data_IF_007174175202
#
_entry.id   IF_007174175202
#
_cell.length_a   1.000
_cell.length_b   1.000
_cell.length_c   1.000
_cell.angle_alpha   90.00
_cell.angle_beta   90.00
_cell.angle_gamma   90.00
#
_symmetry.space_group_name_H-M   'P 1'
#
loop_
_entity.id
_entity.type
_entity.pdbx_description
1 polymer ?
#
# COMPACT_ATOMS: atom_id res chain seq x y z
N UNK A 1 5.23 -10.24 -5.83
CA UNK A 1 4.14 -9.47 -6.42
C UNK A 1 3.73 -9.18 -5.43
N UNK A 2 3.28 -8.02 -5.19
CA UNK A 2 2.40 -7.48 -4.50
C UNK A 2 0.65 -7.79 -4.60
N UNK A 3 0.10 -8.28 -3.76
CA UNK A 3 -1.00 -9.26 -3.64
C UNK A 3 -1.92 -8.69 -4.40
N UNK A 4 -2.09 -7.45 -4.44
CA UNK A 4 -3.02 -6.55 -5.31
C UNK A 4 -2.94 -5.59 -6.42
N UNK A 5 -1.30 -6.00 -6.87
CA UNK A 5 -1.06 -5.03 -8.05
C UNK A 5 -1.32 -5.86 -9.20
N UNK A 6 -1.69 -6.73 -9.00
CA UNK A 6 -1.86 -8.41 -9.96
C UNK A 6 -2.86 -7.20 -11.65
N UNK A 7 -3.90 -6.66 -10.62
CA UNK A 7 -4.79 -6.09 -11.66
C UNK A 7 -5.07 -4.77 -11.06
N UNK A 8 -4.60 -3.96 -12.14
CA UNK A 8 -4.38 -2.16 -11.74
C UNK A 8 -6.14 -2.35 -11.64
N UNK A 9 -7.28 -2.37 -12.20
CA UNK A 9 -8.05 -1.92 -12.36
C UNK A 9 -9.36 -3.03 -10.87
N UNK A 10 -9.07 -3.51 -10.78
CA UNK A 10 -9.49 -4.23 -9.12
C UNK A 10 -10.51 -3.28 -8.61
N UNK A 11 -9.99 -1.96 -8.15
CA UNK A 11 -10.72 -1.17 -7.55
C UNK A 11 -10.54 -1.02 -6.24
N UNK A 12 -9.78 -1.81 -5.22
CA UNK A 12 -9.81 -1.60 -4.06
C UNK A 12 -8.30 -1.59 -3.16
N UNK A 13 -8.16 -0.65 -2.43
CA UNK A 13 -7.03 0.16 -1.61
C UNK A 13 -6.90 -1.26 -0.45
N UNK A 14 -5.43 -2.08 -1.11
CA UNK A 14 -4.86 -2.84 -0.15
C UNK A 14 -4.02 -1.96 0.35
N UNK A 15 -4.35 -2.19 2.47
CA UNK A 15 -3.97 -1.77 3.57
C UNK A 15 -3.00 -2.87 3.87
N UNK A 16 -1.80 -2.03 4.15
CA UNK A 16 -0.64 -2.97 4.98
C UNK A 16 0.11 -2.35 6.12
N UNK A 17 -0.57 -2.95 7.42
CA UNK A 17 -0.12 -2.32 9.01
C UNK A 17 1.19 -3.42 8.87
N UNK A 18 2.04 -2.67 9.49
CA UNK A 18 3.13 -3.31 10.23
C UNK A 18 3.31 -3.18 11.86
N UNK A 19 3.01 -4.49 12.37
CA UNK A 19 2.79 -4.10 13.77
C UNK A 19 4.28 -3.98 14.57
N UNK A 20 5.30 -3.26 14.33
CA UNK A 20 7.09 -3.96 14.40
C UNK A 20 7.12 -2.97 15.99
N UNK A 21 7.24 -3.12 17.24
CA UNK A 21 6.48 -2.65 17.96
C UNK A 21 8.37 -2.05 18.72
N UNK A 22 9.51 -2.52 18.35
CA UNK A 22 10.85 -2.44 18.08
C UNK A 22 11.51 -1.78 16.89
N UNK A 23 12.46 -0.87 17.21
CA UNK A 23 13.41 -1.18 15.81
C UNK A 23 14.32 -1.79 15.07
N UNK A 24 14.85 -2.83 15.92
CA UNK A 24 15.48 -4.02 15.46
C UNK A 24 14.62 -5.00 14.45
N UNK A 25 13.03 -4.81 14.98
CA UNK A 25 11.96 -5.40 14.21
C UNK A 25 11.87 -4.72 13.10
N UNK A 26 11.67 -3.41 12.83
CA UNK A 26 11.64 -2.98 11.59
C UNK A 26 12.20 -3.18 10.63
N UNK A 27 14.13 -3.29 11.10
CA UNK A 27 15.03 -3.61 10.36
C UNK A 27 15.04 -5.09 9.56
N UNK A 28 14.60 -6.55 10.73
CA UNK A 28 14.13 -7.28 10.32
C UNK A 28 13.44 -7.32 9.02
N UNK A 29 11.98 -6.88 9.37
CA UNK A 29 10.69 -6.67 8.51
C UNK A 29 11.42 -6.22 6.93
N UNK A 30 12.31 -5.35 6.95
CA UNK A 30 12.84 -4.35 5.65
C UNK A 30 13.40 -5.60 5.30
N UNK A 31 14.46 -5.95 5.61
CA UNK A 31 15.20 -7.19 5.25
C UNK A 31 14.43 -8.36 4.77
N UNK A 32 13.28 -8.98 4.93
CA UNK A 32 12.71 -9.93 5.02
C UNK A 32 11.48 -9.33 3.87
N UNK A 33 11.08 -8.22 3.37
CA UNK A 33 10.70 -8.01 2.45
C UNK A 33 11.67 -7.73 0.87
N UNK A 34 13.14 -7.20 1.20
CA UNK A 34 14.03 -7.09 -0.02
C UNK A 34 14.46 -8.31 -0.50
N UNK A 35 14.30 -9.63 0.72
CA UNK A 35 14.35 -10.98 0.08
C UNK A 35 12.62 -11.54 -0.62
N UNK A 36 11.92 -11.17 -0.59
CA UNK A 36 11.04 -11.88 -1.17
C UNK A 36 10.16 -12.70 -0.17
N UNK A 37 10.27 -12.75 1.18
CA UNK A 37 9.98 -13.69 2.19
C UNK A 37 8.50 -12.61 2.84
N UNK A 38 7.90 -11.90 2.47
CA UNK A 38 6.74 -11.42 2.75
C UNK A 38 5.97 -12.06 3.45
N UNK A 39 5.29 -13.33 3.00
CA UNK A 39 4.66 -14.67 3.41
C UNK A 39 4.54 -14.89 4.71
N UNK A 40 5.54 -14.72 5.82
CA UNK A 40 5.77 -15.79 6.63
C UNK A 40 6.38 -14.71 7.92
N UNK A 41 5.74 -13.41 7.56
CA UNK A 41 6.42 -12.11 8.81
C UNK A 41 5.03 -12.28 9.52
N UNK A 42 5.10 -12.84 10.78
CA UNK A 42 3.99 -12.89 12.22
C UNK A 42 3.37 -11.71 12.31
N UNK A 43 3.67 -10.24 11.53
CA UNK A 43 3.35 -8.81 12.35
C UNK A 43 2.75 -7.65 11.25
N UNK A 44 2.74 -8.33 10.00
CA UNK A 44 1.64 -7.28 8.78
C UNK A 44 0.27 -8.11 8.91
N UNK A 45 -0.63 -6.76 9.15
CA UNK A 45 -1.94 -6.82 8.92
C UNK A 45 -2.64 -6.32 7.79
N UNK A 46 -3.23 -7.09 7.00
CA UNK A 46 -3.39 -7.10 5.46
C UNK A 46 -5.17 -6.90 5.40
N UNK A 47 -5.27 -5.62 5.29
CA UNK A 47 -6.87 -4.82 5.70
C UNK A 47 -7.00 -4.33 3.68
N UNK A 48 -8.56 -4.38 3.49
CA UNK A 48 -9.07 -4.41 2.16
C UNK A 48 -10.27 -3.17 2.76
N UNK A 49 -10.03 -1.97 2.37
CA UNK A 49 -11.43 -0.77 2.08
C UNK A 49 -11.48 -0.21 0.37
N UNK A 50 -12.83 0.61 0.48
CA UNK A 50 -12.56 1.34 -0.65
C UNK A 50 -11.81 2.96 -0.03
N UNK A 51 -12.60 3.28 1.06
CA UNK A 51 -11.72 4.65 1.68
C UNK A 51 -11.14 3.97 3.43
N UNK A 52 -10.79 4.43 3.46
CA UNK A 52 -8.96 4.94 5.20
C UNK A 52 -9.25 5.91 5.44
N UNK A 53 -9.03 6.35 6.90
CA UNK A 53 -9.08 7.27 7.27
C UNK A 53 -7.74 7.03 8.28
N UNK A 54 -7.05 7.70 8.13
CA UNK A 54 -5.45 7.80 8.74
C UNK A 54 -5.82 8.82 10.04
N UNK A 55 -5.74 8.32 11.23
CA UNK A 55 -5.08 9.26 12.56
C UNK A 55 -4.26 9.08 13.02
N UNK A 56 -3.64 10.77 13.10
CA UNK A 56 -2.06 10.14 13.67
C UNK A 56 -1.69 10.88 15.61
N UNK A 57 -2.25 9.97 16.45
CA UNK A 57 -2.63 10.31 17.87
C UNK A 57 -0.93 11.12 18.31
N UNK A 58 0.11 10.88 17.74
CA UNK A 58 1.19 11.38 18.25
C UNK A 58 1.31 12.70 18.29
N UNK A 59 2.12 13.32 19.13
CA UNK A 59 2.51 14.64 19.84
C UNK A 59 3.37 15.19 18.79
N UNK A 60 4.24 14.15 17.69
CA UNK A 60 4.81 15.54 17.14
C UNK A 60 4.11 15.71 16.04
N UNK A 61 5.37 17.05 15.69
CA UNK A 61 3.83 17.60 14.79
C UNK A 61 4.49 17.86 13.10
N UNK A 62 5.44 16.69 12.65
CA UNK A 62 5.96 16.83 11.41
C UNK A 62 6.42 15.08 10.92
N UNK A 63 5.00 14.72 10.46
CA UNK A 63 4.86 13.40 9.89
C UNK A 63 4.90 13.66 8.18
N UNK A 64 5.60 12.65 7.69
CA UNK A 64 5.79 12.46 6.54
C UNK A 64 5.38 11.43 5.57
N UNK A 65 5.40 11.05 4.59
CA UNK A 65 4.99 9.91 4.12
C UNK A 65 5.82 10.00 2.28
N UNK A 66 5.66 9.00 1.93
CA UNK A 66 6.06 8.63 0.33
C UNK A 66 4.93 8.30 -0.12
N UNK A 67 4.19 9.61 -1.44
CA UNK A 67 3.21 9.02 -2.22
C UNK A 67 3.85 9.23 -3.52
N UNK A 68 3.58 8.19 -4.45
CA UNK A 68 4.12 7.96 -5.93
C UNK A 68 5.99 7.71 -6.00
N UNK A 69 6.41 8.07 -4.68
CA UNK A 69 8.01 7.55 -4.90
C UNK A 69 8.65 9.31 -4.03
N UNK A 70 6.88 10.38 -4.37
CA UNK A 70 7.64 11.68 -4.09
C UNK A 70 7.46 11.81 -2.07
N UNK A 71 8.31 12.61 -1.90
CA UNK A 71 8.15 13.09 0.00
C UNK A 71 7.40 14.03 -0.20
N UNK A 72 6.17 13.66 0.62
CA UNK A 72 4.84 14.66 1.11
C UNK A 72 4.52 14.83 2.61
N UNK A 73 4.46 15.96 3.20
CA UNK A 73 3.99 16.27 4.33
C UNK A 73 2.50 15.85 4.58
N UNK A 74 2.76 14.83 6.09
CA UNK A 74 1.33 13.54 6.12
C UNK A 74 0.52 14.60 6.98
N UNK A 75 -0.88 15.02 7.50
CA UNK A 75 -1.97 15.90 8.01
C UNK A 75 -2.54 15.13 9.35
N UNK A 76 -2.38 15.36 10.31
CA UNK A 76 -2.83 14.55 11.56
C UNK A 76 -3.90 14.06 11.17
N UNK A 77 -5.38 13.85 9.95
CA UNK A 77 -5.91 13.33 9.81
C UNK A 77 -6.22 13.27 8.39
N UNK A 78 -5.77 12.10 7.46
CA UNK A 78 -6.10 12.01 6.10
C UNK A 78 -6.46 11.03 5.80
N UNK A 79 -7.48 11.25 4.29
CA UNK A 79 -8.51 10.26 4.38
C UNK A 79 -7.66 9.68 2.98
N UNK A 80 -7.83 8.68 2.98
CA UNK A 80 -7.21 7.81 1.78
C UNK A 80 -8.25 6.52 0.87
N UNK A 81 -8.40 7.40 -0.25
CA UNK A 81 -10.16 7.09 -1.13
C UNK A 81 -9.41 6.50 -2.53
N UNK A 82 -9.61 4.69 -2.77
CA UNK A 82 -9.78 4.62 -4.46
C UNK A 82 -10.90 4.87 -4.91
N UNK A 83 -10.41 5.35 -6.63
CA UNK A 83 -11.59 5.82 -7.33
C UNK A 83 -11.46 4.96 -8.15
N UNK A 84 -12.31 3.89 -8.04
CA UNK A 84 -11.99 2.74 -9.43
C UNK A 84 -12.28 3.20 -11.20
N UNK A 85 -11.50 3.39 -11.96
CA UNK A 85 -11.59 3.77 -13.12
C UNK A 85 -11.72 4.62 -13.85
N UNK A 86 -10.83 5.89 -12.93
CA UNK A 86 -10.70 6.74 -12.71
C UNK A 86 -9.85 7.55 -13.89
N UNK A 87 -8.74 6.79 -14.59
CA UNK A 87 -8.00 6.68 -15.66
C UNK A 87 -8.43 5.91 -17.02
N UNK A 88 -8.13 6.29 -17.85
CA UNK A 88 -8.39 5.93 -19.34
C UNK A 88 -6.70 5.14 -19.01
N UNK A 89 -6.25 4.39 -19.54
CA UNK A 89 -4.69 3.94 -19.85
C UNK A 89 -4.82 2.82 -21.19
N UNK A 90 -3.82 3.65 -21.90
CA UNK A 90 -3.40 2.71 -23.03
C UNK A 90 -2.54 1.35 -22.51
N UNK A 91 -2.95 0.13 -23.43
CA UNK A 91 -2.20 -1.24 -22.50
C UNK A 91 -2.16 -1.79 -24.57
N UNK A 92 -1.11 -2.60 -23.79
CA UNK A 92 -0.51 -3.20 -25.00
C UNK A 92 -1.51 -4.04 -25.32
N UNK A 93 -1.82 -4.45 -26.91
CA UNK A 93 -2.89 -5.45 -27.13
C UNK A 93 -2.59 -6.41 -26.91
N UNK A 94 -1.52 -7.08 -26.75
CA UNK A 94 -1.89 -8.60 -26.28
C UNK A 94 -1.87 -8.65 -24.33
N UNK A 95 -2.22 -7.44 -23.85
CA UNK A 95 -2.94 -7.09 -21.94
C UNK A 95 -4.38 -7.68 -22.57
N UNK A 96 -4.86 -6.75 -23.24
CA UNK A 96 -6.36 -6.59 -23.97
C UNK A 96 -6.94 -7.92 -23.77
N UNK A 97 -6.18 -9.00 -24.66
CA UNK A 97 -6.95 -10.63 -25.07
C UNK A 97 -6.21 -11.80 -23.49
N UNK A 98 -5.81 -11.20 -22.21
CA UNK A 98 -6.06 -11.73 -21.24
C UNK A 98 -7.02 -11.39 -20.19
N UNK A 99 -7.43 -10.36 -20.59
CA UNK A 99 -8.66 -10.42 -20.22
C UNK A 99 -10.05 -11.08 -20.51
N UNK A 100 -10.09 -11.11 -21.77
CA UNK A 100 -11.27 -11.68 -22.81
C UNK A 100 -11.52 -13.26 -22.58
N UNK A 101 -10.56 -14.14 -22.35
CA UNK A 101 -10.57 -15.11 -21.79
C UNK A 101 -11.17 -15.76 -20.55
#
# INVERSE_FOLDING_TARGET
HLPYADNPAGGVLGIYVTVARRRGELVRVLFDMARGKWRDSEHVEIHQADRAVLKLHSAAKKFRAVMDGELVRLDRETTIEIHPGALNVLVPARAVQARAA
#
